data_IF_155000843411
#
_entry.id   IF_155000843411
#
_cell.length_a   1.000
_cell.length_b   1.000
_cell.length_c   1.000
_cell.angle_alpha   90.00
_cell.angle_beta   90.00
_cell.angle_gamma   90.00
#
_symmetry.space_group_name_H-M   'P 1'
#
loop_
_entity.id
_entity.type
_entity.pdbx_description
1 polymer ?
#
# COMPACT_ATOMS: atom_id res chain seq x y z
N UNK A 1 -22.42 -7.19 17.46
CA UNK A 1 -21.12 -7.21 16.57
C UNK A 1 -20.26 -6.26 17.76
N UNK A 2 -19.02 -6.74 17.78
CA UNK A 2 -17.79 -6.35 18.91
C UNK A 2 -17.70 -4.91 18.64
N UNK A 3 -18.60 -3.71 18.89
CA UNK A 3 -18.16 -2.73 18.78
C UNK A 3 -16.38 -2.08 19.37
N UNK A 4 -15.56 -3.07 19.20
CA UNK A 4 -14.07 -2.49 19.33
C UNK A 4 -13.56 -3.08 18.25
N UNK A 5 -12.75 -2.77 17.36
CA UNK A 5 -12.08 -3.43 16.08
C UNK A 5 -11.12 -4.12 16.46
N UNK A 6 -11.23 -5.41 16.84
CA UNK A 6 -9.98 -6.19 17.10
C UNK A 6 -8.83 -6.37 16.31
N UNK A 7 -7.82 -5.93 16.74
CA UNK A 7 -6.34 -6.47 16.02
C UNK A 7 -5.80 -7.52 15.61
N UNK A 8 -5.44 -7.75 14.36
CA UNK A 8 -5.24 -9.09 13.60
C UNK A 8 -4.19 -9.75 14.75
N UNK A 9 -3.47 -8.79 15.10
CA UNK A 9 -1.92 -9.69 16.47
C UNK A 9 -2.62 -10.37 17.19
N UNK A 10 -3.71 -9.80 17.76
CA UNK A 10 -4.52 -10.25 18.90
C UNK A 10 -5.71 -11.79 18.96
N UNK A 11 -5.91 -11.32 17.15
CA UNK A 11 -6.94 -12.62 16.53
C UNK A 11 -6.11 -14.05 16.62
N UNK A 12 -4.73 -13.73 15.96
CA UNK A 12 -3.36 -14.88 15.84
C UNK A 12 -2.92 -15.13 17.37
N UNK A 13 -2.44 -14.46 18.44
CA UNK A 13 -2.54 -14.40 19.50
C UNK A 13 -3.61 -15.80 20.08
N UNK A 14 -4.72 -15.48 20.14
CA UNK A 14 -5.85 -16.32 20.35
C UNK A 14 -5.84 -17.73 19.70
N UNK A 15 -5.45 -17.69 18.36
CA UNK A 15 -5.84 -18.45 17.74
C UNK A 15 -4.63 -19.74 17.85
N UNK A 16 -3.35 -18.80 18.33
CA UNK A 16 -2.12 -19.63 18.45
C UNK A 16 -2.59 -20.41 19.58
N UNK A 17 -2.91 -19.98 20.74
CA UNK A 17 -3.63 -20.64 22.62
C UNK A 17 -4.33 -21.74 22.01
N UNK A 18 -5.44 -21.08 21.33
CA UNK A 18 -6.61 -22.58 21.23
C UNK A 18 -5.96 -24.03 20.03
N UNK A 19 -5.06 -22.78 19.11
CA UNK A 19 -4.09 -24.42 18.50
C UNK A 19 -3.31 -25.22 19.73
N UNK A 20 -2.71 -24.73 20.38
CA UNK A 20 -1.50 -25.68 21.38
C UNK A 20 -2.84 -26.33 22.20
N UNK A 21 -3.74 -25.89 22.69
CA UNK A 21 -4.85 -26.41 23.79
C UNK A 21 -5.54 -27.59 22.68
N UNK A 22 -5.94 -27.07 21.70
CA UNK A 22 -6.86 -28.45 20.54
C UNK A 22 -5.32 -29.49 20.45
N UNK A 23 -3.97 -29.10 20.03
CA UNK A 23 -3.31 -30.33 19.95
C UNK A 23 -3.14 -30.98 21.32
N UNK A 24 -2.97 -30.29 22.43
CA UNK A 24 -2.61 -30.72 24.02
C UNK A 24 -4.36 -32.24 24.25
N UNK A 25 -5.09 -31.47 23.60
CA UNK A 25 -6.40 -32.62 23.86
C UNK A 25 -6.37 -33.56 23.09
N UNK A 26 -5.88 -33.47 21.81
CA UNK A 26 -5.97 -34.64 21.34
C UNK A 26 -5.23 -35.46 21.70
N UNK A 27 -3.76 -35.12 21.66
CA UNK A 27 -2.42 -35.70 22.35
C UNK A 27 -2.70 -36.75 23.72
N UNK A 28 -3.42 -35.93 24.95
CA UNK A 28 -3.60 -36.52 25.98
C UNK A 28 -5.13 -37.55 25.98
N UNK A 29 -5.64 -37.71 24.56
CA UNK A 29 -6.79 -38.14 24.36
C UNK A 29 -7.93 -37.83 24.89
N UNK A 30 -7.77 -37.21 26.04
CA UNK A 30 -9.37 -36.34 26.44
C UNK A 30 -10.16 -36.50 25.61
N UNK A 31 -10.49 -36.84 24.25
CA UNK A 31 -11.46 -36.05 23.73
C UNK A 31 -11.18 -36.97 22.31
N UNK A 32 -11.19 -38.22 22.26
CA UNK A 32 -11.31 -39.67 21.59
C UNK A 32 -12.68 -40.38 21.54
N UNK A 33 -12.66 -40.66 20.07
CA UNK A 33 -13.52 -41.54 19.22
C UNK A 33 -14.92 -41.17 19.40
N UNK A 34 -15.55 -41.40 18.05
CA UNK A 34 -14.95 -41.49 16.92
C UNK A 34 -14.01 -40.94 16.31
N UNK A 35 -14.67 -39.51 16.91
CA UNK A 35 -13.63 -38.46 15.30
C UNK A 35 -12.59 -38.08 16.52
N UNK A 36 -11.49 -37.44 16.15
CA UNK A 36 -10.57 -36.35 16.17
C UNK A 36 -10.84 -34.93 16.49
N UNK A 37 -12.17 -34.31 16.97
CA UNK A 37 -12.38 -33.47 16.89
C UNK A 37 -11.31 -32.06 17.81
N UNK A 38 -10.29 -32.13 18.55
CA UNK A 38 -9.41 -31.40 18.59
C UNK A 38 -8.36 -31.44 17.74
N UNK A 39 -8.59 -32.31 16.67
CA UNK A 39 -7.53 -32.26 16.15
C UNK A 39 -8.23 -30.84 14.75
N UNK A 40 -9.19 -31.70 14.23
CA UNK A 40 -10.51 -30.78 13.46
C UNK A 40 -10.42 -29.12 13.78
N UNK A 41 -10.10 -28.86 15.00
CA UNK A 41 -10.67 -27.78 15.40
C UNK A 41 -9.25 -26.77 15.39
N UNK A 42 -7.63 -27.88 15.84
CA UNK A 42 -6.71 -26.99 15.47
C UNK A 42 -6.40 -26.95 14.22
N UNK A 43 -6.76 -27.87 13.33
CA UNK A 43 -6.98 -27.50 11.63
C UNK A 43 -7.52 -26.08 11.27
N UNK A 44 -8.92 -26.08 11.71
CA UNK A 44 -9.60 -24.94 11.01
C UNK A 44 -9.23 -23.75 11.53
N UNK A 45 -8.87 -23.88 12.83
CA UNK A 45 -8.77 -22.56 13.94
C UNK A 45 -6.95 -22.03 13.00
N UNK A 46 -5.86 -22.54 12.32
CA UNK A 46 -5.10 -22.32 11.53
C UNK A 46 -5.48 -22.35 9.93
N UNK A 47 -6.08 -22.56 9.56
CA UNK A 47 -7.04 -22.07 8.31
C UNK A 47 -7.40 -20.93 8.35
N UNK A 48 -8.16 -20.36 9.66
CA UNK A 48 -8.91 -18.82 9.65
C UNK A 48 -8.09 -18.21 10.22
N UNK A 49 -6.98 -18.51 10.79
CA UNK A 49 -5.55 -17.52 11.51
C UNK A 49 -4.93 -17.21 10.00
N UNK A 50 -4.87 -18.20 9.29
CA UNK A 50 -4.15 -17.87 7.55
C UNK A 50 -4.84 -17.35 6.82
N UNK A 51 -6.19 -17.25 6.39
CA UNK A 51 -6.87 -16.44 5.93
C UNK A 51 -7.01 -15.15 6.42
N UNK A 52 -6.89 -15.16 7.77
CA UNK A 52 -6.74 -13.75 8.46
C UNK A 52 -5.47 -12.85 7.69
N UNK A 53 -4.33 -13.44 7.90
CA UNK A 53 -3.09 -12.96 7.60
C UNK A 53 -3.33 -12.34 6.25
N UNK A 54 -3.74 -13.28 5.02
CA UNK A 54 -3.97 -13.52 4.06
C UNK A 54 -4.31 -11.86 3.94
N UNK A 55 -5.74 -11.94 4.30
CA UNK A 55 -6.54 -10.92 4.40
C UNK A 55 -6.18 -9.42 4.39
N UNK A 56 -5.18 -9.57 5.40
CA UNK A 56 -4.63 -8.35 5.74
C UNK A 56 -3.18 -7.54 4.98
N UNK A 57 -3.05 -8.45 4.41
CA UNK A 57 -1.66 -8.28 2.96
C UNK A 57 -1.50 -8.34 2.05
N UNK A 58 -2.61 -9.20 1.29
CA UNK A 58 -2.94 -9.13 -0.05
C UNK A 58 -3.62 -7.84 -0.48
N UNK A 59 -2.86 -7.11 -1.62
CA UNK A 59 -3.22 -5.61 -1.86
C UNK A 59 -4.81 -5.76 -2.55
N UNK A 60 -5.12 -6.52 -2.82
CA UNK A 60 -7.05 -7.53 -3.85
C UNK A 60 -7.52 -7.66 -2.35
N UNK A 61 -7.41 -7.62 -1.26
CA UNK A 61 -8.41 -8.06 -0.30
C UNK A 61 -9.13 -6.73 0.34
N UNK A 62 -10.44 -6.60 0.39
CA UNK A 62 -11.57 -5.96 1.00
C UNK A 62 -11.91 -6.37 2.26
N UNK A 63 -11.05 -7.80 3.04
CA UNK A 63 -12.27 -8.26 3.81
C UNK A 63 -12.29 -7.32 5.41
N UNK A 64 -11.10 -6.57 5.51
CA UNK A 64 -11.45 -5.83 6.68
C UNK A 64 -11.75 -4.30 6.32
N UNK A 65 -12.18 -4.31 5.09
CA UNK A 65 -12.76 -2.88 4.77
C UNK A 65 -12.29 -2.77 3.69
N UNK A 66 -13.12 -1.35 2.53
CA UNK A 66 -13.13 -1.47 1.22
C UNK A 66 -11.58 -0.66 1.51
N UNK A 67 -10.73 -1.12 0.04
CA UNK A 67 -9.61 -0.71 -0.17
C UNK A 67 -9.74 -0.13 -1.85
N UNK A 68 -9.21 0.58 -2.72
CA UNK A 68 -8.70 0.63 -4.30
C UNK A 68 -7.91 0.28 -4.67
N UNK A 69 -7.93 -1.14 -5.37
CA UNK A 69 -6.44 -1.43 -5.74
C UNK A 69 -6.06 -1.96 -7.18
N UNK A 70 -7.36 -1.30 -7.91
CA UNK A 70 -7.74 -1.16 -9.21
C UNK A 70 -9.19 -0.37 -9.59
N UNK A 71 -8.76 0.58 -10.90
CA UNK A 71 -10.30 1.07 -11.46
C UNK A 71 -11.13 0.04 -12.32
N UNK A 72 -11.73 1.21 -12.76
CA UNK A 72 -12.44 0.66 -14.19
C UNK A 72 -11.90 -0.38 -15.31
N UNK A 73 -12.56 -1.61 -15.48
CA UNK A 73 -11.71 -2.00 -17.07
C UNK A 73 -12.51 -1.99 -18.31
N UNK A 74 -13.67 -0.81 -18.45
CA UNK A 74 -14.24 -0.52 -19.41
C UNK A 74 -13.50 0.66 -20.48
N UNK A 75 -12.35 1.26 -19.19
CA UNK A 75 -11.44 2.37 -19.77
C UNK A 75 -9.97 1.97 -20.09
N UNK A 76 -9.27 2.20 -20.96
CA UNK A 76 -8.36 2.03 -21.23
C UNK A 76 -7.13 3.02 -20.92
N UNK A 77 -7.14 3.25 -19.47
CA UNK A 77 -6.39 4.00 -18.59
C UNK A 77 -5.87 3.15 -17.00
N UNK A 78 -4.38 3.81 -16.73
CA UNK A 78 -4.07 3.37 -16.25
C UNK A 78 -2.67 4.04 -14.88
N UNK A 79 -3.22 4.21 -13.54
CA UNK A 79 -2.67 4.91 -12.65
C UNK A 79 -0.80 4.91 -12.19
N UNK A 80 -0.25 5.24 -12.26
CA UNK A 80 1.41 5.02 -12.10
C UNK A 80 1.06 5.89 -10.63
N UNK A 81 1.67 4.84 -9.70
CA UNK A 81 2.25 5.61 -8.34
C UNK A 81 2.87 5.35 -7.86
N UNK A 82 3.85 6.11 -6.45
CA UNK A 82 4.99 6.68 -6.17
C UNK A 82 5.07 6.33 -5.14
N UNK A 83 6.22 5.60 -3.97
CA UNK A 83 5.63 5.21 -2.97
C UNK A 83 7.10 5.82 -2.40
N UNK A 84 7.53 6.23 -0.97
CA UNK A 84 8.32 6.67 0.03
C UNK A 84 8.78 7.89 -0.21
N UNK A 85 8.58 8.78 -1.39
CA UNK A 85 9.06 10.10 -1.80
C UNK A 85 9.04 11.12 -0.49
N UNK A 86 9.08 12.43 -0.33
CA UNK A 86 9.72 13.15 -1.78
C UNK A 86 11.42 12.53 -1.56
N UNK A 87 12.25 11.86 -2.49
CA UNK A 87 13.68 11.74 -2.46
C UNK A 87 14.28 12.36 -3.59
N UNK A 88 14.90 13.62 -3.32
CA UNK A 88 15.66 14.50 -4.45
C UNK A 88 17.01 13.32 -4.74
N UNK A 89 17.51 13.27 -5.57
CA UNK A 89 17.40 14.16 -6.80
C UNK A 89 15.93 13.32 -7.62
N UNK A 90 16.06 11.60 -7.43
CA UNK A 90 15.29 10.91 -8.07
C UNK A 90 13.25 11.25 -8.34
N UNK A 91 12.94 12.11 -7.48
CA UNK A 91 11.65 12.46 -7.70
C UNK A 91 11.99 13.59 -8.80
N UNK A 92 13.09 13.91 -8.06
CA UNK A 92 12.57 15.83 -8.94
C UNK A 92 12.73 15.17 -10.18
N UNK A 93 13.62 14.18 -10.95
CA UNK A 93 13.91 13.34 -12.40
C UNK A 93 12.52 12.34 -13.03
N UNK A 94 11.49 11.74 -12.14
CA UNK A 94 10.51 11.45 -12.40
C UNK A 94 9.63 12.56 -12.57
N UNK A 95 9.45 13.94 -12.16
CA UNK A 95 8.96 14.86 -12.50
C UNK A 95 8.85 15.66 -13.62
N UNK A 96 10.06 15.64 -14.21
CA UNK A 96 10.85 15.83 -15.31
C UNK A 96 10.41 14.72 -16.77
N UNK A 97 9.93 14.00 -16.60
CA UNK A 97 9.98 12.76 -16.93
C UNK A 97 8.34 12.89 -17.36
N UNK A 98 7.86 12.70 -16.22
CA UNK A 98 6.21 12.89 -16.14
C UNK A 98 5.78 14.35 -16.67
N UNK A 99 6.42 15.20 -16.86
CA UNK A 99 6.21 16.77 -17.57
C UNK A 99 6.66 16.84 -18.63
N UNK A 100 7.16 15.99 -19.23
CA UNK A 100 8.06 15.78 -20.88
C UNK A 100 7.28 14.56 -21.16
N UNK A 101 6.53 14.14 -20.86
CA UNK A 101 5.50 13.12 -21.37
C UNK A 101 4.04 13.72 -21.01
N UNK A 102 3.72 15.07 -20.48
CA UNK A 102 2.28 15.14 -20.00
C UNK A 102 1.28 14.26 -19.59
N UNK A 103 2.39 13.23 -18.55
CA UNK A 103 1.21 12.59 -17.42
C UNK A 103 1.55 12.69 -15.94
N UNK A 104 0.35 12.50 -15.47
CA UNK A 104 -0.32 13.04 -14.09
C UNK A 104 0.02 11.79 -13.20
N UNK A 105 0.52 11.46 -12.41
CA UNK A 105 0.55 10.75 -11.24
C UNK A 105 0.15 10.39 -10.24
N UNK A 106 0.58 9.76 -8.72
CA UNK A 106 0.00 9.86 -7.81
C UNK A 106 1.03 9.31 -7.01
N UNK A 107 1.83 10.36 -6.08
CA UNK A 107 2.82 10.01 -5.40
C UNK A 107 2.40 9.77 -3.55
N UNK A 108 2.81 8.89 -3.27
CA UNK A 108 2.32 8.47 -1.59
C UNK A 108 3.37 9.05 -0.78
N UNK A 109 3.53 10.07 0.13
CA UNK A 109 4.86 10.73 0.52
C UNK A 109 4.67 10.04 2.11
N UNK A 110 5.82 9.63 2.44
CA UNK A 110 6.64 9.94 3.92
C UNK A 110 6.40 10.84 4.54
N UNK A 111 5.98 11.02 5.76
CA UNK A 111 6.07 12.73 6.05
C UNK A 111 7.50 13.17 6.37
N UNK A 112 7.78 12.60 7.00
CA UNK A 112 9.27 12.95 7.50
C UNK A 112 10.12 13.24 5.99
N UNK A 113 10.05 13.00 5.27
CA UNK A 113 10.42 12.97 4.10
C UNK A 113 9.95 14.34 3.25
N UNK A 114 8.80 14.56 3.37
CA UNK A 114 8.09 15.88 3.03
C UNK A 114 8.64 16.89 4.13
N UNK A 115 8.89 16.53 5.17
CA UNK A 115 9.00 17.57 6.59
C UNK A 115 10.44 18.17 5.79
N UNK A 116 11.32 17.20 5.23
CA UNK A 116 12.80 17.20 5.34
C UNK A 116 12.91 17.71 3.72
N UNK A 117 12.29 17.72 2.86
CA UNK A 117 12.48 17.86 1.44
C UNK A 117 11.17 18.40 0.99
N UNK A 118 10.57 20.02 1.35
CA UNK A 118 8.92 20.57 1.54
C UNK A 118 9.42 21.32 0.22
N UNK A 119 10.43 21.59 -0.45
CA UNK A 119 10.32 22.43 -2.06
C UNK A 119 9.80 20.91 -2.90
N UNK A 120 10.46 19.91 -2.41
CA UNK A 120 10.44 18.90 -3.42
C UNK A 120 8.74 18.39 -3.31
N UNK A 121 8.21 18.10 -2.07
CA UNK A 121 6.84 17.93 -2.11
C UNK A 121 6.15 19.07 -2.76
N UNK A 122 6.47 20.60 -2.89
CA UNK A 122 5.62 21.38 -3.38
C UNK A 122 5.62 21.13 -5.18
N UNK A 123 7.09 21.21 -5.27
CA UNK A 123 6.71 20.70 -6.62
C UNK A 123 6.40 19.67 -7.44
N UNK A 124 5.98 18.48 -7.06
CA UNK A 124 5.12 17.37 -6.61
C UNK A 124 3.63 18.02 -6.93
N UNK A 125 2.97 18.80 -6.21
CA UNK A 125 1.52 19.67 -6.13
C UNK A 125 1.47 20.88 -6.99
N UNK A 126 2.63 21.16 -7.64
CA UNK A 126 2.58 22.50 -8.60
C UNK A 126 2.26 21.91 -9.43
N UNK A 127 2.90 20.65 -10.24
CA UNK A 127 2.88 19.96 -11.34
C UNK A 127 1.59 19.77 -11.29
N UNK A 128 0.59 19.51 -10.37
CA UNK A 128 -0.70 18.76 -10.62
C UNK A 128 -0.85 17.69 -10.57
N UNK A 129 0.25 16.92 -9.62
CA UNK A 129 -0.11 15.25 -9.45
C UNK A 129 -0.61 14.89 -7.88
N UNK A 130 -1.46 13.69 -7.95
CA UNK A 130 -2.48 13.29 -6.71
C UNK A 130 -1.08 13.08 -5.54
N UNK A 131 -1.21 13.91 -4.22
CA UNK A 131 -0.70 13.48 -3.39
C UNK A 131 -1.75 12.67 -1.97
N UNK A 132 -1.00 11.20 -2.05
CA UNK A 132 -1.64 10.64 -0.57
C UNK A 132 -0.56 10.72 -0.07
N UNK A 133 -0.38 10.06 1.35
CA UNK A 133 0.49 9.78 2.74
C UNK A 133 0.41 8.44 2.48
N UNK A 134 2.08 7.95 2.80
CA UNK A 134 2.24 6.49 3.22
C UNK A 134 2.92 6.53 4.53
N UNK A 135 2.36 7.56 5.40
CA UNK A 135 2.50 7.58 6.86
C UNK A 135 3.46 8.48 7.63
N UNK A 136 3.96 8.85 8.61
CA UNK A 136 4.87 9.68 8.80
C UNK A 136 6.02 9.20 9.05
N UNK A 137 6.44 8.01 9.41
CA UNK A 137 7.61 7.20 9.51
C UNK A 137 7.65 6.05 8.20
N UNK A 138 6.83 5.62 8.10
CA UNK A 138 7.06 4.16 7.60
C UNK A 138 6.76 2.64 8.36
N UNK A 139 6.25 3.02 9.68
CA UNK A 139 5.83 1.99 10.16
C UNK A 139 4.92 1.14 10.03
N UNK A 140 5.63 -0.23 10.08
CA UNK A 140 3.97 -1.34 9.99
C UNK A 140 3.16 -0.87 10.89
N UNK A 141 2.02 -0.57 10.63
CA UNK A 141 1.07 -0.13 11.20
C UNK A 141 0.26 -1.51 12.19
N UNK A 142 0.69 -2.96 11.41
CA UNK A 142 0.16 -3.62 12.64
C UNK A 142 0.62 -4.09 13.69
N UNK A 143 2.48 -3.47 14.13
CA UNK A 143 2.30 -3.54 14.85
C UNK A 143 2.40 -2.47 15.74
N UNK A 144 1.87 -1.78 15.73
CA UNK A 144 1.83 -0.42 16.42
C UNK A 144 0.64 -0.05 17.61
N UNK A 145 0.57 0.36 18.42
CA UNK A 145 -0.20 0.54 19.50
C UNK A 145 -1.44 1.47 18.46
N UNK A 146 -2.32 1.84 19.46
CA UNK A 146 -3.89 2.53 18.87
C UNK A 146 -3.56 4.07 18.67
N UNK A 147 -2.71 4.66 19.59
CA UNK A 147 -2.19 5.85 19.95
C UNK A 147 -1.23 6.33 18.78
N UNK A 148 -0.25 4.87 18.38
CA UNK A 148 0.80 5.53 17.35
C UNK A 148 0.22 5.18 15.92
N UNK A 149 -0.63 4.44 15.96
CA UNK A 149 -1.56 4.88 14.23
C UNK A 149 -2.26 6.07 13.85
N UNK A 150 -2.86 6.53 15.00
CA UNK A 150 -3.27 7.82 15.16
C UNK A 150 -2.86 9.27 14.78
N UNK A 151 -1.45 9.08 15.45
CA UNK A 151 -0.35 9.66 15.18
C UNK A 151 0.39 9.47 13.90
N UNK A 152 0.58 8.13 13.57
CA UNK A 152 1.54 8.25 12.26
C UNK A 152 0.24 8.73 10.96
N UNK A 153 -0.80 8.61 11.02
CA UNK A 153 -1.87 9.60 10.40
C UNK A 153 -1.62 10.92 10.43
N UNK A 154 -2.17 11.42 11.43
CA UNK A 154 -2.09 13.05 11.47
C UNK A 154 -1.34 13.62 11.71
N UNK A 155 -0.59 13.05 12.00
CA UNK A 155 0.85 13.62 11.46
C UNK A 155 1.25 14.08 10.39
N UNK A 156 1.35 13.22 9.47
CA UNK A 156 1.57 12.95 8.16
C UNK A 156 0.69 13.99 7.44
N UNK A 157 -0.50 13.48 7.71
CA UNK A 157 -1.26 14.77 7.26
C UNK A 157 -1.42 16.31 7.45
N UNK A 158 -0.74 16.75 8.40
CA UNK A 158 -0.57 17.95 8.46
C UNK A 158 0.63 18.34 7.90
N UNK A 159 1.89 17.90 7.91
CA UNK A 159 3.24 17.75 7.51
C UNK A 159 2.63 18.03 5.78
N UNK A 160 2.39 16.90 5.56
CA UNK A 160 2.08 17.08 4.01
C UNK A 160 1.92 18.01 3.22
N UNK A 161 0.29 18.82 4.10
CA UNK A 161 -0.28 19.61 3.95
C UNK A 161 0.15 21.37 4.06
N UNK A 162 1.46 20.96 5.06
CA UNK A 162 2.31 22.25 5.06
C UNK A 162 2.86 22.54 4.30
N UNK A 163 3.54 21.50 3.36
CA UNK A 163 4.40 21.32 2.59
C UNK A 163 3.89 21.43 0.94
N UNK A 164 2.76 20.71 0.72
CA UNK A 164 2.24 21.23 -0.43
C UNK A 164 1.03 22.02 -0.62
N UNK A 165 0.15 22.58 0.11
CA UNK A 165 -0.78 23.13 0.66
C UNK A 165 -2.19 22.25 0.53
N UNK A 166 -2.05 20.90 0.01
CA UNK A 166 -3.32 20.38 0.13
C UNK A 166 -3.01 19.05 0.87
N UNK A 167 -3.80 18.89 2.03
CA UNK A 167 -4.39 17.36 2.65
C UNK A 167 -4.44 16.38 1.63
N UNK A 168 -3.60 15.31 2.35
CA UNK A 168 -4.15 14.26 1.57
C UNK A 168 -4.93 13.45 1.79
N UNK A 169 -6.17 12.51 1.25
CA UNK A 169 -7.41 12.14 1.08
C UNK A 169 -6.68 10.91 0.59
N UNK A 170 -5.53 9.81 0.42
CA UNK A 170 -5.62 8.57 0.49
C UNK A 170 -4.34 8.11 0.92
N UNK A 171 -4.45 7.24 1.55
CA UNK A 171 -3.58 6.34 2.50
C UNK A 171 -3.10 5.40 1.27
N UNK A 172 -1.93 4.99 1.66
CA UNK A 172 -1.10 3.43 1.21
C UNK A 172 -0.28 3.33 2.56
N UNK A 173 -1.05 1.94 3.45
CA UNK A 173 -0.39 2.01 4.31
C UNK A 173 1.27 1.31 4.21
N UNK A 174 2.46 1.15 4.46
CA UNK A 174 3.18 0.69 4.65
C UNK A 174 3.28 -0.75 4.37
N UNK A 175 4.14 -1.36 3.09
CA UNK A 175 3.91 -2.91 2.72
C UNK A 175 2.58 -3.33 2.34
N UNK A 176 1.19 -2.00 2.39
CA UNK A 176 -0.22 -2.84 2.41
C UNK A 176 -0.53 -3.49 3.16
N UNK A 177 0.18 -3.32 4.42
CA UNK A 177 -0.24 -4.28 5.56
C UNK A 177 -1.80 -3.26 5.96
N UNK A 178 -2.94 -4.01 6.56
CA UNK A 178 -4.29 -3.18 6.88
C UNK A 178 -4.85 -4.45 7.82
N UNK A 179 -5.88 -3.77 9.10
CA UNK A 179 -6.05 -4.80 9.83
C UNK A 179 -7.31 -3.48 10.09
N UNK A 180 -8.78 -4.22 10.89
CA UNK A 180 -10.04 -3.31 11.21
C UNK A 180 -9.82 -2.12 11.96
N UNK A 181 -8.48 -2.15 12.94
CA UNK A 181 -8.39 -0.67 13.43
C UNK A 181 -7.66 -0.14 12.34
N UNK A 182 -6.85 -0.32 11.31
CA UNK A 182 -5.91 0.33 10.62
C UNK A 182 -6.94 1.05 9.53
N UNK A 183 -8.08 0.28 9.25
CA UNK A 183 -9.14 0.66 8.75
C UNK A 183 -9.97 1.78 9.29
N UNK A 184 -10.26 1.44 9.98
CA UNK A 184 -11.32 2.39 11.53
C UNK A 184 -10.32 3.88 11.39
N UNK A 185 -8.96 3.65 11.68
CA UNK A 185 -8.55 4.94 11.81
C UNK A 185 -8.13 5.86 10.43
N UNK A 186 -8.48 5.22 9.47
CA UNK A 186 -8.29 5.75 8.41
C UNK A 186 -9.20 6.59 7.77
N UNK A 187 -10.64 5.49 8.09
CA UNK A 187 -12.09 6.54 7.61
C UNK A 187 -12.25 7.73 9.27
N UNK A 188 -11.63 7.71 10.21
CA UNK A 188 -11.69 9.04 11.37
C UNK A 188 -10.73 9.93 10.49
N UNK A 189 -9.57 9.85 10.11
CA UNK A 189 -8.84 10.95 9.17
C UNK A 189 -9.22 11.20 8.03
N UNK A 190 -10.28 10.55 7.41
CA UNK A 190 -10.99 10.33 5.38
C UNK A 190 -9.87 10.51 5.06
N UNK A 191 -9.37 9.41 5.12
CA UNK A 191 -8.16 8.70 4.10
C UNK A 191 -8.68 7.55 3.58
N UNK A 192 -9.21 7.62 2.53
CA UNK A 192 -9.30 6.18 1.46
C UNK A 192 -7.88 5.10 1.34
N UNK A 193 -8.54 3.88 1.30
CA UNK A 193 -7.11 3.43 1.46
C UNK A 193 -6.84 3.14 0.06
N UNK A 194 -5.78 3.17 -0.61
CA UNK A 194 -5.40 2.42 -1.94
C UNK A 194 -4.13 1.66 -1.86
N UNK A 195 -4.39 0.59 -2.75
CA UNK A 195 -3.44 -0.38 -2.77
C UNK A 195 -2.35 -0.33 -4.53
N UNK A 196 -2.20 -1.56 -4.71
CA UNK A 196 -2.22 -1.67 -6.39
C UNK A 196 -2.77 -3.37 -7.37
N UNK A 197 -2.35 -3.30 -8.46
CA UNK A 197 -2.70 -4.71 -9.08
C UNK A 197 -1.73 -4.98 -9.88
N UNK A 198 -0.57 -3.84 -9.55
CA UNK A 198 0.30 -4.09 -10.82
C UNK A 198 1.72 -3.61 -9.56
N UNK A 199 3.08 -4.51 -9.53
CA UNK A 199 3.85 -4.17 -8.94
C UNK A 199 5.16 -4.88 -9.64
N UNK A 200 6.15 -3.60 -9.88
CA UNK A 200 7.41 -4.07 -10.37
C UNK A 200 8.74 -4.50 -9.73
N UNK A 201 8.45 -4.42 -8.25
CA UNK A 201 9.64 -4.51 -7.34
C UNK A 201 10.74 -4.28 -7.55
N UNK A 202 10.64 -2.69 -7.62
CA UNK A 202 11.70 -1.43 -8.02
C UNK A 202 12.63 -1.72 -7.39
N UNK A 203 12.48 -1.59 -5.95
CA UNK A 203 12.62 -1.80 -4.64
C UNK A 203 14.18 -2.38 -4.80
N UNK A 204 14.34 -3.29 -5.20
CA UNK A 204 14.87 -4.72 -5.43
C UNK A 204 16.51 -4.27 -6.45
N UNK A 205 16.01 -2.86 -7.26
CA UNK A 205 17.44 -3.00 -8.38
C UNK A 205 17.44 -3.56 -9.28
N UNK A 206 16.57 -4.23 -9.74
CA UNK A 206 16.57 -5.44 -11.02
C UNK A 206 16.94 -4.88 -12.28
N UNK A 207 16.97 -3.60 -12.70
CA UNK A 207 17.25 -3.16 -13.62
C UNK A 207 16.27 -2.58 -14.76
N UNK A 208 16.38 -1.42 -15.40
CA UNK A 208 14.99 -0.49 -15.53
C UNK A 208 13.91 -1.36 -16.74
N UNK A 209 14.91 -2.08 -17.59
CA UNK A 209 14.07 -2.86 -18.46
C UNK A 209 13.07 -4.43 -17.98
N UNK A 210 14.35 -4.30 -16.79
CA UNK A 210 13.14 -5.78 -15.95
C UNK A 210 11.88 -5.00 -14.96
N UNK A 211 11.99 -3.91 -14.40
CA UNK A 211 11.06 -3.42 -13.95
C UNK A 211 9.66 -3.02 -14.97
N UNK A 212 10.67 -1.85 -16.15
CA UNK A 212 9.52 -2.30 -17.33
C UNK A 212 8.67 -3.19 -17.57
N UNK A 213 9.37 -4.35 -17.97
CA UNK A 213 8.54 -5.68 -17.85
C UNK A 213 7.45 -6.24 -17.42
N UNK A 214 7.95 -5.98 -16.04
CA UNK A 214 6.88 -7.13 -14.77
C UNK A 214 5.68 -5.90 -15.29
N UNK A 215 5.73 -4.61 -15.33
CA UNK A 215 5.06 -3.81 -15.09
C UNK A 215 3.93 -4.03 -16.53
N UNK A 216 4.81 -4.00 -17.98
CA UNK A 216 4.26 -3.99 -19.25
C UNK A 216 3.90 -5.66 -19.21
N UNK A 217 3.95 -6.70 -18.79
CA UNK A 217 3.17 -8.01 -18.89
C UNK A 217 1.53 -7.94 -18.26
N UNK A 218 1.51 -7.57 -17.09
CA UNK A 218 1.05 -7.71 -15.54
C UNK A 218 -0.44 -6.53 -16.07
N UNK A 219 0.06 -5.29 -16.67
CA UNK A 219 -0.99 -4.04 -17.10
C UNK A 219 -2.16 -4.61 -17.77
N UNK A 220 -3.22 -4.18 -16.98
CA UNK A 220 -5.19 -4.35 -17.67
C UNK A 220 -5.48 -2.78 -17.47
N UNK A 221 -6.34 -2.19 -18.61
CA UNK A 221 -7.40 -1.66 -17.82
C UNK A 221 -7.66 -1.39 -16.47
N UNK A 222 -7.50 -0.09 -16.11
CA UNK A 222 -7.43 0.28 -14.38
C UNK A 222 -6.82 0.23 -13.78
N UNK A 223 -5.59 -0.23 -14.59
CA UNK A 223 -4.70 -0.93 -13.89
C UNK A 223 -4.18 -0.18 -12.39
N UNK A 224 -3.73 -0.09 -10.83
CA UNK A 224 -3.03 0.90 -10.57
C UNK A 224 -1.51 0.16 -9.90
N UNK A 225 -0.69 1.04 -10.96
CA UNK A 225 0.84 0.25 -10.67
C UNK A 225 1.83 1.00 -9.50
N UNK A 226 2.49 0.20 -8.68
CA UNK A 226 3.12 0.38 -7.52
C UNK A 226 4.50 0.03 -8.13
N UNK A 227 5.11 1.58 -7.63
CA UNK A 227 6.75 2.09 -7.97
C UNK A 227 7.15 2.76 -6.75
N UNK A 228 8.45 3.36 -6.95
CA UNK A 228 8.77 4.02 -5.49
C UNK A 228 9.93 5.19 -6.04
N UNK A 229 9.56 6.10 -5.42
CA UNK A 229 10.41 7.49 -5.77
C UNK A 229 11.48 7.62 -4.43
N UNK A 230 11.16 6.87 -3.18
CA UNK A 230 12.01 6.57 -2.17
C UNK A 230 12.74 5.00 -2.05
N UNK A 231 13.01 5.12 -0.56
CA UNK A 231 13.80 3.61 -0.31
C UNK A 231 13.33 3.44 1.32
N UNK A 232 12.03 3.95 1.31
CA UNK A 232 11.78 4.84 3.12
C UNK A 232 12.45 5.93 3.62
N UNK A 233 12.66 6.51 4.82
CA UNK A 233 13.32 7.50 5.65
C UNK A 233 14.28 8.08 4.88
N UNK A 234 15.43 6.96 4.69
CA UNK A 234 17.04 6.99 4.04
C UNK A 234 16.50 6.85 2.74
N UNK A 235 16.62 8.22 1.87
CA UNK A 235 16.40 8.23 0.89
C UNK A 235 17.81 6.86 -0.14
N UNK A 236 17.28 6.43 -1.22
CA UNK A 236 18.01 5.49 -1.82
C UNK A 236 18.19 5.70 -3.23
N UNK A 237 18.76 5.24 -3.97
CA UNK A 237 19.47 5.08 -5.41
C UNK A 237 18.33 4.45 -6.06
N UNK A 238 17.44 5.35 -6.80
CA UNK A 238 16.08 5.11 -7.76
C UNK A 238 15.88 5.26 -9.08
N UNK A 239 17.29 5.59 -9.26
CA UNK A 239 17.72 5.80 -11.01
C UNK A 239 17.41 4.65 -11.86
N UNK A 240 17.02 3.41 -11.88
CA UNK A 240 16.70 2.37 -12.26
C UNK A 240 14.58 2.69 -12.57
N UNK A 241 13.94 3.71 -11.27
CA UNK A 241 12.90 3.22 -11.56
C UNK A 241 12.52 4.83 -12.31
N UNK A 242 13.44 5.91 -11.94
CA UNK A 242 13.20 7.11 -13.12
C UNK A 242 13.31 6.44 -14.83
N UNK A 243 14.28 5.90 -15.35
CA UNK A 243 14.25 4.82 -16.44
C UNK A 243 13.54 3.83 -16.75
N UNK A 244 12.83 3.54 -15.97
CA UNK A 244 11.84 2.41 -16.24
C UNK A 244 10.65 3.33 -16.25
N UNK A 245 10.08 4.05 -15.39
CA UNK A 245 8.98 5.02 -15.87
C UNK A 245 9.00 5.76 -16.96
N UNK A 246 10.13 6.01 -18.16
CA UNK A 246 10.36 6.57 -19.35
C UNK A 246 9.76 5.57 -20.49
N UNK A 247 10.07 4.16 -20.27
CA UNK A 247 9.94 3.20 -20.88
C UNK A 247 8.89 2.49 -20.95
N UNK A 248 7.71 2.79 -19.28
CA UNK A 248 6.68 2.22 -19.17
C UNK A 248 5.53 3.39 -20.15
N UNK A 249 5.98 4.48 -19.93
CA UNK A 249 4.94 5.65 -20.33
C UNK A 249 4.97 5.60 -21.84
N UNK A 250 6.33 5.34 -22.63
CA UNK A 250 6.04 5.21 -24.05
C UNK A 250 5.65 3.66 -24.47
N UNK A 251 5.65 3.03 -24.08
CA UNK A 251 5.11 1.45 -24.10
C UNK A 251 3.60 1.57 -23.87
N UNK A 252 3.39 2.17 -22.64
CA UNK A 252 1.77 1.92 -22.61
C UNK A 252 1.12 2.88 -23.29
N UNK A 253 1.69 4.32 -23.92
CA UNK A 253 1.28 5.06 -24.91
C UNK A 253 1.07 4.33 -26.49
N UNK A 254 1.81 3.29 -27.06
CA UNK A 254 2.52 2.69 -27.75
C UNK A 254 0.86 1.72 -28.34
N UNK A 255 0.48 1.35 -27.03
CA UNK A 255 -0.56 0.49 -26.74
C UNK A 255 -1.91 1.19 -26.44
N UNK A 256 -2.26 2.40 -26.59
CA UNK A 256 -3.41 3.44 -26.10
C UNK A 256 -3.75 3.46 -25.13
N UNK A 257 -3.09 3.44 -23.99
CA UNK A 257 -3.13 3.93 -22.31
C UNK A 257 -3.50 5.06 -22.27
N UNK A 258 -3.92 5.76 -21.53
CA UNK A 258 -4.05 6.95 -21.03
C UNK A 258 -3.52 6.88 -19.56
N UNK A 259 -2.92 7.90 -18.88
CA UNK A 259 -2.32 7.90 -17.58
C UNK A 259 -3.32 9.20 -16.72
N UNK A 260 -3.72 8.44 -15.56
CA UNK A 260 -4.34 9.35 -15.09
C UNK A 260 -4.15 9.18 -13.39
N UNK A 261 -4.29 9.77 -12.12
CA UNK A 261 -4.07 9.89 -11.29
C UNK A 261 -5.04 8.60 -10.61
N UNK A 262 -4.70 8.56 -9.65
CA UNK A 262 -5.95 7.74 -8.45
C UNK A 262 -6.97 8.26 -8.25
N UNK A 263 -6.91 9.26 -8.10
CA UNK A 263 -9.09 9.92 -8.30
C UNK A 263 -9.35 10.11 -9.65
N UNK A 264 -8.69 10.01 -10.35
CA UNK A 264 -9.51 10.11 -11.88
C UNK A 264 -9.71 9.05 -12.53
N UNK A 265 -9.18 7.85 -11.95
CA UNK A 265 -9.16 6.14 -12.11
C UNK A 265 -10.56 6.39 -11.78
N UNK A 266 -10.86 6.84 -10.30
CA UNK A 266 -12.25 6.20 -9.99
C UNK A 266 -13.33 7.08 -10.55
N UNK A 267 -13.49 7.79 -11.32
CA UNK A 267 -14.76 8.68 -11.38
C UNK A 267 -14.98 7.62 -13.48
#
# INVERSE_FOLDING_TARGET
MLDTPIRLTTLLEIATILVLIALFLDYSHILRRPWRPALILAIVTICVGTYLTLSAVLPTSSFYGPVIYQGSQSDKVVALTFDDGPNPPYTLQLLDILTTYDVKATFFLIGQNAEKYPETANAIAQKGHLIGTHTYTHSDLLKLAETDILKELSQSAVVIENATGTRPKFLRPPHGFRDSLVLQFSKEQKLDIVQWSVMAEDWKKPGADVIANRVLNKINNGSIVLLHDGDGIIGGDRSQTVAAAEIIIKKLRQRGFRFVTVKELLN
#
